data_IF_941456822771
#
_entry.id   IF_941456822771
#
_cell.length_a   1.000
_cell.length_b   1.000
_cell.length_c   1.000
_cell.angle_alpha   90.00
_cell.angle_beta   90.00
_cell.angle_gamma   90.00
#
_symmetry.space_group_name_H-M   'P 1'
#
loop_
_entity.id
_entity.type
_entity.pdbx_description
1 polymer ?
#
# COMPACT_ATOMS: atom_id res chain seq x y z
N UNK A 1 -8.88 3.92 -30.76
CA UNK A 1 -8.80 5.03 -29.31
C UNK A 1 -7.95 3.20 -29.00
N UNK A 2 -6.34 3.15 -28.52
CA UNK A 2 -5.68 1.73 -28.10
C UNK A 2 -6.55 1.37 -26.51
N UNK A 3 -7.04 0.15 -26.79
CA UNK A 3 -7.35 -0.32 -25.27
C UNK A 3 -5.59 -0.69 -24.79
N UNK A 4 -5.31 0.17 -24.05
CA UNK A 4 -3.79 0.18 -22.93
C UNK A 4 -4.16 -1.08 -22.41
N UNK A 5 -4.50 -1.94 -21.80
CA UNK A 5 -4.36 -2.58 -20.57
C UNK A 5 -3.58 -2.62 -20.41
N UNK A 6 -3.75 -2.16 -19.02
CA UNK A 6 -2.87 -1.84 -18.12
C UNK A 6 -1.80 -3.03 -17.72
N UNK A 7 -1.10 -3.34 -17.32
CA UNK A 7 -0.86 -4.42 -16.76
C UNK A 7 -0.87 -4.52 -15.15
N UNK A 8 -1.86 -5.19 -14.88
CA UNK A 8 -2.42 -5.38 -13.55
C UNK A 8 -1.86 -6.35 -12.82
N UNK A 9 -1.00 -6.67 -11.76
CA UNK A 9 -0.72 -6.92 -10.73
C UNK A 9 -1.46 -7.19 -9.48
N UNK A 10 -1.30 -8.02 -8.80
CA UNK A 10 -1.66 -8.08 -7.17
C UNK A 10 -0.75 -9.05 -7.13
N UNK A 11 -0.66 -8.44 -5.58
CA UNK A 11 0.64 -8.73 -4.65
C UNK A 11 0.22 -8.87 -3.49
N UNK A 12 -0.21 -9.96 -2.83
CA UNK A 12 -0.16 -10.27 -1.52
C UNK A 12 1.03 -9.78 -0.29
N UNK A 13 0.90 -9.39 0.70
CA UNK A 13 1.48 -9.05 1.50
C UNK A 13 1.48 -10.57 2.48
N UNK A 14 3.11 -10.10 3.41
CA UNK A 14 2.86 -11.24 4.47
C UNK A 14 2.43 -11.23 5.75
N UNK A 15 2.27 -12.02 6.61
CA UNK A 15 1.42 -11.69 7.82
C UNK A 15 2.08 -10.81 8.52
N UNK A 16 3.78 -11.20 8.92
CA UNK A 16 4.60 -10.47 9.50
C UNK A 16 5.21 -8.73 8.44
N UNK A 17 5.20 -7.64 8.59
CA UNK A 17 5.42 -7.00 7.90
C UNK A 17 5.30 -5.99 8.77
N UNK A 18 6.98 -5.52 9.51
CA UNK A 18 7.27 -4.67 10.44
C UNK A 18 8.93 -4.38 10.48
N UNK A 19 9.53 -3.60 11.36
CA UNK A 19 10.46 -2.84 10.80
C UNK A 19 11.97 -4.47 10.85
N UNK A 20 11.66 -5.17 11.01
CA UNK A 20 12.87 -6.07 11.12
C UNK A 20 12.46 -7.24 10.10
N UNK A 21 11.57 -7.34 8.78
CA UNK A 21 11.08 -7.92 7.96
C UNK A 21 10.33 -6.80 6.46
N UNK A 22 10.48 -6.26 6.99
CA UNK A 22 10.23 -4.91 5.82
C UNK A 22 11.19 -4.52 5.09
N UNK A 23 12.74 -4.75 5.14
CA UNK A 23 13.73 -4.84 4.24
C UNK A 23 13.50 -5.69 2.94
N UNK A 24 12.87 -7.18 3.60
CA UNK A 24 12.42 -8.00 2.86
C UNK A 24 11.48 -8.11 1.98
N UNK A 25 10.15 -6.99 2.35
CA UNK A 25 9.09 -6.56 1.53
C UNK A 25 9.50 -5.68 0.63
N UNK A 26 10.47 -5.22 0.41
CA UNK A 26 10.90 -3.61 0.00
C UNK A 26 11.05 -4.05 -1.82
N UNK A 27 11.87 -5.23 -1.90
CA UNK A 27 12.51 -5.81 -3.94
C UNK A 27 11.13 -6.30 -3.92
N UNK A 28 10.48 -6.78 -2.87
CA UNK A 28 8.94 -7.55 -4.08
C UNK A 28 8.29 -6.17 -4.13
N UNK A 29 7.59 -5.32 -3.32
CA UNK A 29 6.95 -3.99 -3.66
C UNK A 29 7.61 -3.25 -5.52
N UNK A 30 8.79 -3.30 -5.21
CA UNK A 30 9.81 -3.21 -6.35
C UNK A 30 9.61 -3.61 -7.59
N UNK A 31 10.06 -4.83 -7.12
CA UNK A 31 9.59 -5.64 -8.38
C UNK A 31 8.03 -5.59 -9.35
N UNK A 32 7.13 -5.82 -8.00
CA UNK A 32 5.74 -5.54 -8.76
C UNK A 32 5.62 -4.29 -9.48
N UNK A 33 5.95 -2.90 -9.04
CA UNK A 33 6.18 -1.68 -9.76
C UNK A 33 7.09 -2.16 -10.59
N UNK A 34 8.04 -2.00 -10.70
CA UNK A 34 8.59 -2.68 -12.15
C UNK A 34 7.84 -3.06 -13.43
N UNK A 35 6.99 -4.23 -12.73
CA UNK A 35 6.67 -5.31 -13.83
C UNK A 35 5.39 -4.90 -14.13
N UNK A 36 4.15 -3.69 -13.68
CA UNK A 36 3.63 -3.52 -13.91
C UNK A 36 3.45 -1.91 -13.87
N UNK A 37 2.36 -1.35 -14.25
CA UNK A 37 1.67 0.13 -14.61
C UNK A 37 0.81 0.35 -13.29
N UNK A 38 -0.16 -1.07 -12.53
CA UNK A 38 -1.04 -1.22 -12.00
C UNK A 38 -0.80 -1.97 -10.83
N UNK A 39 -0.31 -1.78 -9.41
CA UNK A 39 -0.41 -2.70 -8.52
C UNK A 39 -1.48 -2.71 -7.73
N UNK A 40 -1.72 -3.64 -7.12
CA UNK A 40 -2.71 -4.21 -6.33
C UNK A 40 -2.27 -4.74 -5.37
N UNK A 41 -2.16 -3.95 -4.16
CA UNK A 41 -1.89 -4.80 -2.66
C UNK A 41 -2.88 -5.41 -1.86
N UNK A 42 -2.93 -6.85 -1.56
CA UNK A 42 -3.44 -6.97 -0.63
C UNK A 42 -2.85 -7.35 0.85
N UNK A 43 -3.23 -6.64 1.67
CA UNK A 43 -2.92 -6.21 3.06
C UNK A 43 -4.16 -7.01 4.05
N UNK A 44 -4.81 -8.07 3.54
CA UNK A 44 -5.79 -8.48 4.85
C UNK A 44 -5.35 -9.62 5.61
N UNK A 45 -3.87 -9.94 5.18
CA UNK A 45 -3.11 -10.98 5.93
C UNK A 45 -2.25 -10.03 7.15
N UNK A 46 -1.85 -8.91 6.82
CA UNK A 46 -1.16 -8.36 7.78
C UNK A 46 -1.50 -8.64 9.13
N UNK A 47 -1.05 -9.08 10.10
CA UNK A 47 -1.30 -8.68 11.56
C UNK A 47 -0.61 -8.40 12.26
N UNK A 48 1.02 -8.79 12.02
CA UNK A 48 2.34 -8.21 12.97
C UNK A 48 2.54 -7.14 12.04
N UNK A 49 2.20 -5.64 12.39
CA UNK A 49 2.67 -4.32 11.41
C UNK A 49 2.76 -3.64 12.46
N UNK A 50 4.10 -2.56 12.13
CA UNK A 50 4.30 -1.23 12.83
C UNK A 50 4.10 -0.10 11.66
N UNK A 51 4.50 0.86 12.08
CA UNK A 51 4.94 2.04 11.75
C UNK A 51 5.37 1.86 10.39
N UNK A 52 7.09 1.19 10.52
CA UNK A 52 7.82 1.29 8.95
C UNK A 52 6.91 0.30 8.31
N UNK A 53 5.77 -0.27 8.28
CA UNK A 53 5.21 -0.85 7.57
C UNK A 53 4.36 0.63 6.56
N UNK A 54 3.50 0.90 7.69
CA UNK A 54 3.32 2.43 6.61
C UNK A 54 4.06 2.95 6.18
N UNK A 55 5.53 3.36 6.47
CA UNK A 55 6.14 4.20 5.20
C UNK A 55 6.37 3.66 4.52
N UNK A 56 6.69 2.26 4.45
CA UNK A 56 7.14 1.28 3.16
C UNK A 56 6.36 1.58 2.05
N UNK A 57 5.04 1.40 2.12
CA UNK A 57 3.24 1.25 1.67
C UNK A 57 3.31 3.11 1.01
N UNK A 58 3.66 4.23 2.05
CA UNK A 58 3.76 5.12 1.45
C UNK A 58 5.05 6.05 0.45
N UNK A 59 5.77 5.14 0.80
CA UNK A 59 7.49 5.18 -0.28
C UNK A 59 7.23 4.07 -1.27
N UNK A 60 6.24 3.51 -1.34
CA UNK A 60 6.15 2.33 -2.99
C UNK A 60 4.96 3.24 -3.49
N UNK A 61 3.92 3.76 -2.75
CA UNK A 61 2.87 5.04 -3.06
C UNK A 61 3.82 5.91 -4.09
N UNK A 62 4.73 6.73 -3.51
CA UNK A 62 4.93 7.91 -4.03
C UNK A 62 6.36 7.76 -5.26
N UNK A 63 6.75 6.05 -4.62
CA UNK A 63 7.34 6.16 -6.06
C UNK A 63 6.45 5.77 -7.57
N UNK A 64 5.58 4.77 -7.10
CA UNK A 64 4.39 4.60 -8.37
C UNK A 64 3.83 5.99 -8.76
N UNK A 65 3.27 6.99 -7.93
CA UNK A 65 3.20 7.96 -8.18
C UNK A 65 4.27 8.82 -9.34
N UNK A 66 5.45 9.05 -9.27
CA UNK A 66 6.69 9.68 -9.54
C UNK A 66 6.94 9.37 -10.78
N UNK A 67 6.45 7.48 -10.80
CA UNK A 67 6.89 6.84 -12.16
C UNK A 67 5.78 6.93 -12.84
N UNK A 68 4.48 7.72 -12.69
CA UNK A 68 3.51 7.46 -13.98
C UNK A 68 2.51 5.94 -13.31
N UNK A 69 2.73 5.34 -12.75
CA UNK A 69 1.79 4.42 -11.87
C UNK A 69 1.23 4.30 -11.55
N UNK A 70 0.02 3.13 -10.87
CA UNK A 70 -0.87 3.63 -9.68
C UNK A 70 -0.39 1.86 -8.67
N UNK A 71 -0.54 2.52 -7.25
CA UNK A 71 -0.60 1.24 -6.70
C UNK A 71 -2.01 1.99 -5.53
N UNK A 72 -2.54 0.67 -4.95
CA UNK A 72 -4.20 0.53 -4.52
C UNK A 72 -4.10 -0.25 -3.75
N UNK A 73 -4.81 -0.53 -2.60
CA UNK A 73 -5.09 -1.64 -1.56
C UNK A 73 -6.54 -2.59 -2.31
N UNK A 74 -6.45 -3.53 -2.13
CA UNK A 74 -7.14 -4.35 -2.51
C UNK A 74 -8.84 -4.65 -1.43
N UNK A 75 -8.67 -4.33 -0.59
CA UNK A 75 -9.34 -3.90 0.81
C UNK A 75 -9.11 -2.88 1.63
N UNK A 76 -10.04 -2.05 2.08
CA UNK A 76 -9.61 -0.81 3.06
C UNK A 76 -8.69 -1.49 4.19
N UNK A 77 -7.87 -0.72 5.12
CA UNK A 77 -6.58 -0.93 5.92
C UNK A 77 -8.37 -1.50 7.37
N UNK A 78 -7.33 -2.33 7.93
CA UNK A 78 -8.75 -2.90 8.87
C UNK A 78 -7.73 -3.83 10.46
N UNK A 79 -8.11 -3.60 11.41
CA UNK A 79 -7.34 -4.49 12.34
C UNK A 79 -5.95 -4.16 12.38
N UNK A 80 -4.93 -4.69 12.45
CA UNK A 80 -3.68 -4.24 12.77
C UNK A 80 -3.27 -2.97 12.48
N UNK A 81 -3.57 -2.88 11.21
CA UNK A 81 -2.82 -2.17 10.42
C UNK A 81 -4.07 -0.75 10.40
N UNK A 82 -5.52 -0.74 10.90
CA UNK A 82 -5.63 0.17 11.25
C UNK A 82 -5.71 0.90 12.46
N UNK A 83 -5.42 -0.05 13.15
CA UNK A 83 -5.39 0.73 14.55
C UNK A 83 -3.47 1.50 14.42
N UNK A 84 -2.38 0.71 13.91
CA UNK A 84 -1.53 1.30 13.62
C UNK A 84 -1.48 3.12 13.03
N UNK A 85 -2.02 2.71 12.02
CA UNK A 85 -2.52 4.34 11.11
C UNK A 85 -3.22 4.95 12.21
N UNK A 86 -4.32 4.51 13.32
CA UNK A 86 -4.79 5.39 14.30
C UNK A 86 -3.71 6.14 15.00
N UNK A 87 -2.86 5.25 15.67
CA UNK A 87 -1.89 5.56 16.57
C UNK A 87 -0.46 6.34 15.98
N UNK A 88 -0.62 6.40 14.84
CA UNK A 88 0.26 7.01 13.97
C UNK A 88 -0.49 8.57 13.60
N UNK A 89 -1.27 8.68 13.98
CA UNK A 89 -1.98 9.94 13.94
C UNK A 89 -2.44 9.94 12.12
N UNK A 90 -2.03 8.86 11.46
CA UNK A 90 -2.72 9.18 9.98
C UNK A 90 -4.33 9.32 9.81
N UNK A 91 -5.13 9.25 10.96
CA UNK A 91 -6.12 8.85 10.88
C UNK A 91 -7.30 10.68 11.56
N UNK A 92 -6.30 11.58 12.04
CA UNK A 92 -6.87 12.24 12.44
C UNK A 92 -6.77 13.73 11.78
N UNK A 93 -5.68 14.19 10.69
CA UNK A 93 -5.80 14.86 9.28
C UNK A 93 -5.96 14.23 8.53
N UNK A 94 -6.78 13.21 8.09
CA UNK A 94 -6.44 12.60 6.94
C UNK A 94 -6.47 13.55 5.71
N UNK A 95 -5.48 13.56 4.68
CA UNK A 95 -5.62 14.30 3.49
C UNK A 95 -6.73 13.55 3.13
N UNK A 96 -7.72 13.89 1.83
CA UNK A 96 -8.41 13.17 1.36
C UNK A 96 -7.52 12.25 0.34
N UNK A 97 -6.44 12.35 -0.07
CA UNK A 97 -5.58 11.23 -0.67
C UNK A 97 -5.15 10.01 0.29
N UNK A 98 -5.15 10.26 1.31
CA UNK A 98 -4.73 8.77 2.61
C UNK A 98 -6.25 8.47 3.12
N UNK A 99 -6.96 8.81 2.88
CA UNK A 99 -8.43 8.16 3.35
C UNK A 99 -9.19 7.95 2.30
N UNK A 100 -8.74 8.37 0.95
CA UNK A 100 -9.37 7.53 -0.38
C UNK A 100 -8.20 5.72 0.05
N UNK A 101 -7.23 6.31 -0.07
CA UNK A 101 -6.34 5.03 -0.35
C UNK A 101 -6.64 4.34 0.89
N UNK A 102 -6.42 4.29 2.46
CA UNK A 102 -6.04 3.91 3.29
C UNK A 102 -7.33 3.41 3.66
N UNK A 103 -8.60 3.86 3.30
CA UNK A 103 -10.09 3.73 3.93
C UNK A 103 -11.06 3.27 2.69
N UNK A 104 -10.85 3.51 1.88
CA UNK A 104 -11.47 3.71 0.31
C UNK A 104 -12.87 4.70 0.77
N UNK A 105 -12.48 5.57 1.58
CA UNK A 105 -13.72 6.77 1.58
C UNK A 105 -13.97 7.55 0.22
N UNK A 106 -14.77 7.93 0.20
CA UNK A 106 -14.99 8.98 -0.61
C UNK A 106 -15.21 10.09 -0.21
N UNK A 107 -14.10 11.04 -0.65
CA UNK A 107 -14.10 11.95 -0.20
C UNK A 107 -14.30 13.44 -1.08
#
# INVERSE_FOLDING_TARGET
MADVSRNRSETRLPERANIRTVKELQPELLAALLGGDAVVLDITACREVDFSFVQMIEAARLYARVAGKTLTLSAPAEGAVLDVLRRAGFLDQVSPEHASFWLHREV
#
